data_IF_707296036253
#
_entry.id   IF_707296036253
#
_cell.length_a   1.000
_cell.length_b   1.000
_cell.length_c   1.000
_cell.angle_alpha   90.00
_cell.angle_beta   90.00
_cell.angle_gamma   90.00
#
_symmetry.space_group_name_H-M   'P 1'
#
loop_
_entity.id
_entity.type
_entity.pdbx_description
1 polymer ?
#
# COMPACT_ATOMS: atom_id res chain seq x y z
N UNK A 1 26.46 -51.17 10.22
CA UNK A 1 26.38 -50.48 8.72
C UNK A 1 24.89 -50.80 8.25
N UNK A 2 24.46 -49.85 8.20
CA UNK A 2 22.90 -49.86 7.56
C UNK A 2 22.82 -50.09 5.85
N UNK A 3 22.51 -51.33 5.49
CA UNK A 3 22.76 -51.85 3.88
C UNK A 3 21.66 -50.43 3.36
N UNK A 4 22.04 -51.01 1.53
CA UNK A 4 21.58 -50.27 0.63
C UNK A 4 20.05 -51.16 0.79
N UNK A 5 19.07 -50.47 0.79
CA UNK A 5 17.89 -51.29 -0.03
C UNK A 5 17.22 -50.65 -0.72
N UNK A 6 16.84 -51.87 -2.14
CA UNK A 6 15.87 -51.20 -3.64
C UNK A 6 14.96 -51.96 -3.79
N UNK A 7 13.94 -50.86 -3.97
CA UNK A 7 12.51 -51.93 -3.81
C UNK A 7 12.04 -51.03 -5.37
N UNK A 8 11.80 -51.82 -6.42
CA UNK A 8 11.38 -51.56 -7.49
C UNK A 8 10.19 -52.12 -8.01
N UNK A 9 9.01 -51.75 -8.07
CA UNK A 9 7.72 -51.90 -8.37
C UNK A 9 7.24 -51.80 -9.55
N UNK A 10 6.92 -52.52 -10.76
CA UNK A 10 6.63 -52.59 -12.13
C UNK A 10 4.87 -51.99 -12.52
N UNK A 11 4.50 -52.09 -10.80
CA UNK A 11 2.74 -51.62 -11.52
C UNK A 11 2.30 -50.82 -10.01
N UNK A 12 1.28 -50.89 -9.71
CA UNK A 12 0.87 -50.13 -8.55
C UNK A 12 1.16 -51.00 -7.04
N UNK A 13 1.75 -49.14 -6.06
CA UNK A 13 2.44 -49.62 -4.89
C UNK A 13 1.90 -49.23 -4.16
N UNK A 14 1.41 -50.05 -3.13
CA UNK A 14 0.03 -49.22 -1.69
C UNK A 14 1.15 -49.59 -0.73
N UNK A 15 1.01 -48.39 0.55
CA UNK A 15 1.07 -48.68 1.36
C UNK A 15 0.36 -48.60 2.54
N UNK A 16 -0.47 -49.44 3.83
CA UNK A 16 -1.45 -49.15 4.34
C UNK A 16 -0.85 -49.42 5.94
N UNK A 17 -0.50 -48.17 6.69
CA UNK A 17 -0.79 -48.14 8.05
C UNK A 17 -1.64 -47.96 8.60
N UNK A 18 -1.93 -48.46 10.05
CA UNK A 18 -3.41 -48.61 10.49
C UNK A 18 -3.14 -47.51 11.82
N UNK A 19 -2.07 -47.46 11.81
CA UNK A 19 -1.78 -46.68 13.82
C UNK A 19 -0.55 -45.33 13.11
N UNK A 20 0.87 -45.34 12.73
CA UNK A 20 1.60 -44.49 12.75
C UNK A 20 2.57 -45.25 11.91
N UNK A 21 3.46 -43.86 11.03
CA UNK A 21 3.98 -43.75 10.38
C UNK A 21 5.26 -43.05 10.11
N UNK A 22 6.25 -43.43 10.55
CA UNK A 22 7.72 -42.47 10.99
C UNK A 22 8.42 -42.44 9.44
N UNK A 23 9.29 -41.24 9.13
CA UNK A 23 10.58 -41.71 8.21
C UNK A 23 11.78 -40.62 8.59
N UNK A 24 12.52 -41.62 9.16
CA UNK A 24 13.91 -40.79 9.04
C UNK A 24 14.63 -40.65 8.26
N UNK A 25 15.50 -39.71 7.38
CA UNK A 25 16.02 -40.04 6.52
C UNK A 25 17.81 -38.95 7.08
N UNK A 26 18.70 -39.73 7.41
CA UNK A 26 19.78 -38.69 7.62
C UNK A 26 20.92 -37.88 6.88
N UNK A 27 20.84 -37.80 5.50
CA UNK A 27 21.21 -37.46 4.45
C UNK A 27 20.15 -36.32 3.69
N UNK A 28 19.41 -36.85 2.95
CA UNK A 28 18.63 -36.28 1.83
C UNK A 28 17.33 -36.77 1.13
N UNK A 29 16.84 -36.34 1.43
CA UNK A 29 15.09 -37.06 0.32
C UNK A 29 14.82 -36.38 -0.73
N UNK A 30 14.17 -37.02 -1.69
CA UNK A 30 13.98 -36.67 -3.14
C UNK A 30 12.36 -37.52 -3.55
N UNK A 31 11.26 -36.73 -3.95
CA UNK A 31 10.41 -37.54 -4.25
C UNK A 31 10.11 -36.74 -5.99
N UNK A 32 10.40 -37.93 -6.87
CA UNK A 32 9.97 -37.74 -8.02
C UNK A 32 8.85 -38.18 -8.47
N UNK A 33 7.58 -37.19 -9.18
CA UNK A 33 5.88 -37.89 -9.59
C UNK A 33 6.26 -37.32 -10.64
N UNK A 34 5.63 -38.24 -11.45
CA UNK A 34 5.79 -38.32 -13.00
C UNK A 34 4.41 -37.62 -13.63
N UNK A 35 2.90 -37.74 -12.66
CA UNK A 35 2.33 -37.60 -13.21
C UNK A 35 1.03 -36.51 -12.61
N UNK A 36 0.70 -37.00 -10.86
CA UNK A 36 -0.11 -35.74 -10.22
C UNK A 36 0.12 -36.68 -8.86
N UNK A 37 0.55 -35.25 -7.29
CA UNK A 37 0.45 -35.43 -6.54
C UNK A 37 -0.76 -34.92 -5.62
N UNK A 38 -1.23 -35.98 -4.83
CA UNK A 38 -2.42 -35.59 -4.00
C UNK A 38 -1.92 -35.74 -2.45
N UNK A 39 -1.90 -34.56 -1.81
CA UNK A 39 -1.68 -34.94 -0.42
C UNK A 39 -3.23 -34.36 0.64
N UNK A 40 -3.66 -35.22 1.61
CA UNK A 40 -4.87 -34.83 2.49
C UNK A 40 -4.47 -35.29 3.66
N UNK A 41 -4.47 -34.17 4.51
CA UNK A 41 -4.62 -34.61 5.95
C UNK A 41 -5.65 -33.79 6.60
N UNK A 42 -6.62 -34.89 7.41
CA UNK A 42 -7.74 -34.92 8.22
C UNK A 42 -7.69 -33.88 9.50
N UNK A 43 -6.67 -33.69 10.10
CA UNK A 43 -6.59 -32.82 10.97
C UNK A 43 -5.92 -31.80 10.94
N UNK A 44 -4.69 -31.67 11.56
CA UNK A 44 -3.27 -30.88 11.10
C UNK A 44 -1.89 -31.40 10.59
N UNK A 45 -1.67 -30.27 9.77
CA UNK A 45 -0.52 -30.20 9.68
C UNK A 45 0.46 -28.94 9.57
N UNK A 46 1.85 -29.78 10.04
CA UNK A 46 2.68 -28.68 10.41
C UNK A 46 4.21 -29.05 9.49
N UNK A 47 5.11 -28.03 9.10
CA UNK A 47 6.28 -28.06 8.76
C UNK A 47 7.23 -27.02 9.31
N UNK A 48 8.44 -27.88 8.96
CA UNK A 48 9.78 -26.82 10.12
C UNK A 48 10.83 -26.95 8.81
N UNK A 49 11.57 -26.02 8.39
CA UNK A 49 12.66 -25.88 7.48
C UNK A 49 13.73 -25.39 8.24
N UNK A 50 14.72 -26.08 8.28
CA UNK A 50 16.23 -25.44 9.26
C UNK A 50 16.71 -24.55 8.40
N UNK A 51 16.82 -24.76 7.31
CA UNK A 51 17.57 -23.95 6.53
C UNK A 51 16.52 -22.81 5.70
N UNK A 52 16.83 -22.74 4.00
CA UNK A 52 16.03 -22.08 3.35
C UNK A 52 15.20 -23.09 2.97
N UNK A 53 13.59 -22.54 2.38
CA UNK A 53 13.21 -23.27 1.52
C UNK A 53 12.50 -22.02 0.16
N UNK A 54 12.25 -22.33 -0.78
CA UNK A 54 12.47 -22.59 -2.28
C UNK A 54 11.06 -22.97 -2.69
N UNK A 55 10.34 -22.71 -3.49
CA UNK A 55 8.66 -23.44 -4.19
C UNK A 55 8.70 -22.50 -5.46
N UNK A 56 9.19 -23.55 -6.56
CA UNK A 56 8.55 -23.34 -7.61
C UNK A 56 7.29 -23.81 -8.11
N UNK A 57 6.83 -23.10 -9.02
CA UNK A 57 5.17 -23.50 -9.57
C UNK A 57 4.99 -23.28 -11.03
N UNK A 58 5.50 -24.18 -12.16
CA UNK A 58 5.65 -23.78 -13.50
C UNK A 58 4.21 -23.28 -14.50
N UNK A 59 2.82 -23.67 -13.28
CA UNK A 59 1.70 -23.13 -13.96
C UNK A 59 0.84 -22.29 -12.77
N UNK A 60 -0.42 -22.42 -12.46
CA UNK A 60 -1.14 -21.40 -11.47
C UNK A 60 -0.95 -22.09 -10.56
N UNK A 61 -1.04 -21.51 -9.69
CA UNK A 61 -1.06 -21.47 -7.90
C UNK A 61 -2.48 -20.85 -7.01
N UNK A 62 -3.62 -21.72 -6.60
CA UNK A 62 -4.24 -21.68 -6.44
C UNK A 62 -4.32 -22.16 -4.35
N UNK A 63 -4.62 -20.68 -3.96
CA UNK A 63 -4.70 -21.19 -2.41
C UNK A 63 -6.03 -20.64 -1.79
N UNK A 64 -6.78 -21.79 -1.30
CA UNK A 64 -7.61 -21.33 -0.22
C UNK A 64 -8.08 -21.58 1.35
N UNK A 65 -8.02 -20.52 1.90
CA UNK A 65 -7.77 -20.99 3.39
C UNK A 65 -9.32 -20.23 4.01
N UNK A 66 -9.56 -21.45 4.56
CA UNK A 66 -11.48 -20.81 5.06
C UNK A 66 -11.42 -20.16 6.06
N UNK A 67 -10.93 -20.34 6.97
CA UNK A 67 -10.68 -19.16 8.19
C UNK A 67 -9.73 -18.07 8.10
N UNK A 68 -8.46 -17.83 8.94
CA UNK A 68 -7.45 -17.36 8.90
C UNK A 68 -6.07 -17.76 8.50
N UNK A 69 -5.32 -16.24 8.21
CA UNK A 69 -4.29 -16.39 7.64
C UNK A 69 -3.62 -15.29 8.30
N UNK A 70 -1.73 -16.17 8.88
CA UNK A 70 -1.19 -15.21 9.43
C UNK A 70 0.22 -15.24 8.88
N UNK A 71 0.73 -14.28 8.09
CA UNK A 71 2.24 -14.45 8.16
C UNK A 71 3.42 -13.72 8.88
N UNK A 72 4.12 -13.95 9.06
CA UNK A 72 5.40 -12.73 10.03
C UNK A 72 6.37 -13.04 9.44
N UNK A 73 6.97 -12.44 9.04
CA UNK A 73 8.48 -12.24 8.18
C UNK A 73 9.24 -11.46 9.05
N UNK A 74 10.48 -11.61 9.62
CA UNK A 74 11.63 -10.83 10.76
C UNK A 74 12.29 -9.99 9.71
N UNK A 75 12.81 -10.74 8.32
CA UNK A 75 13.28 -10.58 7.53
C UNK A 75 12.72 -9.41 6.72
N UNK A 76 13.01 -9.30 5.54
CA UNK A 76 12.58 -8.29 4.17
C UNK A 76 11.46 -8.97 3.29
N UNK A 77 11.01 -7.98 2.92
CA UNK A 77 9.68 -8.90 1.94
C UNK A 77 9.57 -8.51 1.11
N UNK A 78 9.88 -9.19 -0.43
CA UNK A 78 9.86 -8.57 -1.59
C UNK A 78 8.66 -9.22 -2.39
N UNK A 79 7.41 -8.81 -3.03
CA UNK A 79 6.69 -9.02 -4.33
C UNK A 79 6.66 -8.49 -5.41
N UNK A 80 6.61 -9.30 -6.11
CA UNK A 80 6.81 -8.78 -7.97
C UNK A 80 5.95 -9.54 -8.54
N UNK A 81 5.48 -8.80 -9.65
CA UNK A 81 3.92 -9.18 -10.36
C UNK A 81 4.42 -8.78 -11.58
N UNK A 82 3.99 -9.67 -12.75
CA UNK A 82 4.75 -9.19 -14.02
C UNK A 82 3.10 -8.86 -14.91
N UNK A 83 2.11 -9.14 -14.26
CA UNK A 83 0.57 -8.86 -14.36
C UNK A 83 -0.02 -7.79 -13.70
N UNK A 84 -1.31 -8.14 -13.24
CA UNK A 84 -2.19 -7.56 -12.90
C UNK A 84 -2.18 -8.26 -11.35
N UNK A 85 -2.67 -7.31 -10.75
CA UNK A 85 -3.03 -7.44 -8.77
C UNK A 85 -4.24 -6.36 -8.43
N UNK A 86 -4.92 -7.91 -8.07
CA UNK A 86 -6.38 -7.28 -7.52
C UNK A 86 -6.34 -7.94 -6.08
N UNK A 87 -6.47 -6.84 -5.38
CA UNK A 87 -6.65 -7.16 -3.88
C UNK A 87 -7.81 -6.61 -3.37
N UNK A 88 -8.71 -7.68 -2.83
CA UNK A 88 -10.20 -7.65 -2.41
C UNK A 88 -10.47 -7.91 -1.33
N UNK A 89 -11.04 -6.82 0.00
CA UNK A 89 -11.06 -6.67 0.88
C UNK A 89 -12.71 -6.37 1.58
N UNK A 90 -13.34 -7.23 1.87
CA UNK A 90 -14.71 -6.97 2.21
C UNK A 90 -14.51 -5.85 3.94
N UNK A 91 -13.86 -5.77 4.76
CA UNK A 91 -13.68 -5.38 5.88
C UNK A 91 -12.99 -3.77 6.13
N UNK A 92 -12.10 -4.38 6.55
CA UNK A 92 -10.91 -3.08 7.06
C UNK A 92 -9.93 -4.04 6.29
N UNK A 93 -8.88 -2.74 6.00
CA UNK A 93 -7.62 -2.78 5.61
C UNK A 93 -6.72 -1.73 6.52
N UNK A 94 -5.52 -2.06 7.13
CA UNK A 94 -4.63 -1.81 7.68
C UNK A 94 -3.17 -1.55 7.35
N UNK A 95 -3.20 -0.48 7.22
CA UNK A 95 -1.50 -0.61 6.48
C UNK A 95 -0.71 0.58 7.72
N UNK A 96 0.45 -0.04 8.26
CA UNK A 96 1.02 0.93 9.17
C UNK A 96 2.42 0.87 9.26
N UNK A 97 3.59 1.12 8.94
CA UNK A 97 4.94 1.18 9.02
C UNK A 97 5.11 2.14 10.24
N UNK A 98 6.81 2.13 10.56
CA UNK A 98 7.86 3.03 11.29
C UNK A 98 8.40 3.83 10.43
N UNK A 99 8.82 3.69 9.06
CA UNK A 99 9.13 4.44 8.21
C UNK A 99 8.21 4.81 7.10
N UNK A 100 8.74 5.35 5.39
CA UNK A 100 8.20 5.40 4.84
C UNK A 100 7.18 4.87 3.86
N UNK A 101 6.12 5.32 4.06
CA UNK A 101 5.10 4.71 2.61
C UNK A 101 5.47 5.36 0.86
N UNK A 102 5.96 4.71 -0.08
CA UNK A 102 5.75 5.06 -1.41
C UNK A 102 4.95 4.37 -2.25
N UNK A 103 4.13 5.55 -2.45
CA UNK A 103 3.12 4.88 -3.91
C UNK A 103 3.75 5.66 -5.58
N UNK A 104 3.79 4.64 -6.30
CA UNK A 104 4.56 4.97 -7.31
C UNK A 104 3.40 4.60 -8.50
N UNK A 105 2.96 5.44 -9.97
CA UNK A 105 2.35 4.51 -10.83
C UNK A 105 2.66 5.17 -12.03
N UNK A 106 3.09 4.82 -12.95
CA UNK A 106 3.32 5.68 -14.51
C UNK A 106 2.43 5.64 -15.23
N UNK A 107 0.93 6.05 -14.68
CA UNK A 107 -0.05 6.32 -15.02
C UNK A 107 -1.19 6.64 -14.12
N UNK A 108 -2.42 6.63 -13.89
CA UNK A 108 -2.84 6.90 -12.75
C UNK A 108 -3.11 6.68 -11.20
N UNK A 109 -3.22 7.57 -10.68
CA UNK A 109 -3.54 6.91 -8.92
C UNK A 109 -4.95 7.36 -8.96
N UNK A 110 -6.00 6.25 -8.55
CA UNK A 110 -6.91 6.86 -8.43
C UNK A 110 -7.63 6.43 -7.14
N UNK A 111 -8.10 7.25 -5.64
CA UNK A 111 -8.36 6.89 -4.53
C UNK A 111 -10.49 7.57 -4.45
N UNK A 112 -10.82 6.72 -4.28
CA UNK A 112 -12.45 7.10 -4.45
C UNK A 112 -12.76 6.97 -2.43
N UNK A 113 -13.67 7.11 -2.02
CA UNK A 113 -14.64 7.01 -0.68
C UNK A 113 -16.00 7.08 -0.74
N UNK A 114 -16.89 6.50 -0.78
CA UNK A 114 -18.00 6.72 -1.15
C UNK A 114 -18.91 7.98 0.52
N UNK A 115 -17.74 7.70 1.62
CA UNK A 115 -18.18 8.30 2.94
C UNK A 115 -16.73 9.25 3.03
N UNK A 116 -16.14 9.61 3.64
CA UNK A 116 -14.98 10.17 3.31
C UNK A 116 -13.54 9.82 3.25
N UNK A 117 -12.74 10.76 3.16
CA UNK A 117 -11.11 10.76 2.69
C UNK A 117 -10.62 12.11 3.55
N UNK A 118 -9.67 11.52 4.41
CA UNK A 118 -9.20 12.53 5.19
C UNK A 118 -7.30 12.38 5.00
N UNK A 119 -6.38 13.46 5.28
CA UNK A 119 -5.16 12.92 4.60
C UNK A 119 -4.73 14.30 6.12
N UNK A 120 -4.12 13.69 6.84
CA UNK A 120 -3.94 14.24 8.24
C UNK A 120 -1.94 14.51 8.45
N UNK A 121 -0.82 15.02 8.83
CA UNK A 121 0.04 14.96 9.04
C UNK A 121 0.77 16.26 9.79
N UNK A 122 1.81 16.10 10.65
CA UNK A 122 1.83 16.87 11.72
C UNK A 122 2.80 18.00 11.14
N UNK A 123 3.41 17.76 9.62
CA UNK A 123 4.49 18.68 9.23
C UNK A 123 4.18 19.51 8.43
N UNK A 124 3.82 18.74 7.21
CA UNK A 124 3.74 19.23 5.85
C UNK A 124 2.64 18.40 5.03
N UNK A 125 2.05 18.86 4.39
CA UNK A 125 1.47 18.41 2.89
C UNK A 125 1.27 18.76 1.73
N UNK A 126 2.54 18.12 0.74
CA UNK A 126 2.60 19.05 -0.44
C UNK A 126 1.77 18.13 -1.67
N UNK A 127 1.27 19.24 -2.49
CA UNK A 127 0.48 18.75 -4.15
C UNK A 127 1.78 19.79 -5.06
N UNK A 128 1.88 19.00 -5.99
CA UNK A 128 2.75 19.44 -7.45
C UNK A 128 1.89 18.62 -8.25
N UNK A 129 1.61 19.46 -9.40
CA UNK A 129 1.59 18.89 -10.30
C UNK A 129 0.93 20.26 -11.18
N UNK A 130 0.79 19.25 -12.78
CA UNK A 130 0.41 20.83 -13.99
C UNK A 130 -0.19 21.53 -13.55
N UNK A 131 -1.40 20.86 -13.10
CA UNK A 131 -3.14 21.45 -12.82
C UNK A 131 -3.37 20.95 -11.53
N UNK A 132 -3.96 21.71 -10.93
CA UNK A 132 -4.65 20.78 -9.54
C UNK A 132 -5.84 21.94 -9.47
N UNK A 133 -7.01 20.90 -9.54
CA UNK A 133 -8.41 21.20 -9.49
C UNK A 133 -8.96 20.41 -8.24
N UNK A 134 -9.94 21.37 -7.24
CA UNK A 134 -10.29 21.18 -5.89
C UNK A 134 -11.92 21.56 -6.24
N UNK A 135 -12.98 20.91 -6.01
CA UNK A 135 -14.23 21.08 -6.55
C UNK A 135 -15.07 20.55 -4.87
N UNK A 136 -16.41 21.09 -4.71
CA UNK A 136 -16.73 20.91 -3.40
C UNK A 136 -18.35 21.62 -3.89
N UNK A 137 -19.76 20.89 -3.90
CA UNK A 137 -21.16 21.16 -3.87
C UNK A 137 -21.03 22.41 -2.90
N UNK A 138 -21.09 22.24 -2.01
CA UNK A 138 -21.47 23.08 -0.86
C UNK A 138 -20.55 23.67 0.16
N UNK A 139 -19.41 23.66 0.35
CA UNK A 139 -18.73 24.43 1.63
C UNK A 139 -17.38 23.84 0.74
N UNK A 140 -16.54 25.35 1.00
CA UNK A 140 -15.22 24.87 0.56
C UNK A 140 -14.10 26.08 1.40
N UNK A 141 -13.56 24.96 2.70
CA UNK A 141 -12.56 25.63 3.47
C UNK A 141 -11.58 25.74 3.78
N UNK A 142 -10.87 26.95 3.61
CA UNK A 142 -9.25 27.03 3.70
C UNK A 142 -8.86 27.60 4.89
N UNK A 143 -8.40 26.85 5.64
CA UNK A 143 -8.04 27.16 7.27
C UNK A 143 -6.27 27.22 7.44
N UNK A 144 -5.81 28.44 8.00
CA UNK A 144 -4.48 28.49 8.43
C UNK A 144 -4.08 29.39 9.96
N UNK A 145 -3.52 28.86 10.68
CA UNK A 145 -3.34 30.01 12.21
C UNK A 145 -2.56 30.88 12.23
N UNK A 146 -1.75 30.88 10.77
CA UNK A 146 -0.47 32.10 10.85
C UNK A 146 -0.74 32.98 9.46
N UNK A 147 -0.85 32.09 8.11
CA UNK A 147 -0.70 32.75 7.22
C UNK A 147 -1.43 31.86 6.12
N UNK A 148 -2.18 32.58 5.18
CA UNK A 148 -2.53 31.72 4.19
C UNK A 148 -2.35 32.78 2.46
N UNK A 149 -1.45 32.24 1.52
CA UNK A 149 -0.94 32.76 0.53
C UNK A 149 -1.27 32.40 -0.57
N UNK A 150 -1.91 32.75 -1.79
CA UNK A 150 -2.59 32.75 -3.29
C UNK A 150 -1.57 33.37 -3.81
N UNK A 151 -0.62 32.99 -4.81
CA UNK A 151 0.40 33.31 -5.78
C UNK A 151 0.00 32.84 -7.42
N UNK A 152 0.03 33.88 -8.29
CA UNK A 152 0.34 33.57 -9.37
C UNK A 152 1.05 34.54 -10.05
N UNK A 153 2.17 34.25 -10.41
CA UNK A 153 3.66 35.11 -10.76
C UNK A 153 3.64 35.60 -9.57
N UNK A 154 3.54 37.22 -10.27
CA UNK A 154 4.36 38.69 -9.06
C UNK A 154 2.78 38.78 -8.52
N UNK A 155 1.83 38.54 -8.79
CA UNK A 155 0.80 38.66 -8.35
C UNK A 155 0.49 37.58 -7.06
N UNK A 156 -0.37 38.60 -5.91
CA UNK A 156 -0.39 37.83 -4.61
C UNK A 156 -1.51 38.09 -3.91
N UNK A 157 -2.20 37.39 -3.00
CA UNK A 157 -3.28 37.03 -1.84
C UNK A 157 -2.45 36.90 -1.10
N UNK A 158 -2.41 37.23 0.23
CA UNK A 158 -1.77 37.21 1.54
C UNK A 158 -2.56 37.08 2.67
N UNK A 159 -2.92 36.22 3.59
CA UNK A 159 -3.80 36.56 4.12
C UNK A 159 -3.38 36.22 5.97
N UNK A 160 -3.21 37.11 6.84
CA UNK A 160 -2.71 36.82 8.02
C UNK A 160 -3.84 37.14 9.35
N UNK A 161 -3.57 36.75 10.11
CA UNK A 161 -5.03 37.17 11.57
C UNK A 161 -5.26 38.27 11.64
N UNK A 162 -4.55 39.16 11.21
CA UNK A 162 -5.35 41.25 11.39
C UNK A 162 -5.02 41.85 10.00
N UNK A 163 -4.54 41.59 8.75
CA UNK A 163 -4.78 41.80 7.42
C UNK A 163 -4.95 40.80 6.53
N UNK A 164 -5.27 41.24 5.35
CA UNK A 164 -5.28 40.96 4.08
C UNK A 164 -4.77 41.96 2.89
N UNK A 165 -3.51 41.06 2.35
CA UNK A 165 -3.04 42.27 1.08
C UNK A 165 -3.38 41.64 0.11
N UNK A 166 -3.20 42.40 -0.75
CA UNK A 166 -3.49 41.68 -2.05
C UNK A 166 -2.51 42.63 -2.94
N UNK A 167 -1.66 42.33 -4.10
CA UNK A 167 -0.68 42.79 -4.68
C UNK A 167 -0.63 42.19 -6.26
N UNK A 168 -0.64 43.16 -7.11
CA UNK A 168 -0.99 42.76 -8.31
C UNK A 168 -0.77 44.24 -9.21
N UNK A 169 0.44 44.03 -10.34
CA UNK A 169 0.47 44.90 -11.33
C UNK A 169 1.18 46.27 -10.81
N UNK A 170 2.41 46.37 -9.77
CA UNK A 170 2.55 47.37 -9.13
C UNK A 170 1.94 47.78 -8.42
N UNK A 171 0.71 47.71 -7.86
CA UNK A 171 -0.68 47.99 -6.69
C UNK A 171 -0.35 47.13 -5.39
N UNK A 172 -0.55 47.70 -4.68
CA UNK A 172 -0.86 47.34 -3.16
C UNK A 172 -2.29 47.89 -2.50
N UNK A 173 -2.98 46.75 -2.12
CA UNK A 173 -4.35 46.92 -1.22
C UNK A 173 -3.82 46.80 -0.01
N UNK A 174 -4.53 46.76 1.48
CA UNK A 174 -4.15 46.33 2.78
C UNK A 174 -5.37 46.63 3.29
N UNK A 175 -5.88 45.69 3.85
CA UNK A 175 -6.53 45.55 5.13
C UNK A 175 -6.60 45.30 6.01
N UNK A 176 -6.74 45.96 6.95
CA UNK A 176 -6.18 45.64 8.20
C UNK A 176 -6.92 46.65 9.61
N UNK A 177 -6.91 46.55 10.95
CA UNK A 177 -8.02 47.31 12.08
C UNK A 177 -7.91 48.59 11.30
N UNK A 178 -7.30 48.95 11.06
CA UNK A 178 -6.84 50.55 10.56
C UNK A 178 -7.55 50.89 9.46
N UNK A 179 -8.06 50.13 8.63
CA UNK A 179 -9.27 50.05 7.42
C UNK A 179 -8.48 49.68 6.14
N UNK A 180 -8.42 50.12 4.97
CA UNK A 180 -8.41 50.32 3.88
C UNK A 180 -7.35 50.98 3.17
N UNK A 181 -5.60 50.84 2.94
CA UNK A 181 -5.30 51.53 2.08
C UNK A 181 -4.85 50.58 0.91
N UNK A 182 -4.89 51.98 -0.15
CA UNK A 182 -4.17 51.84 -1.54
C UNK A 182 -2.97 52.07 -1.93
N UNK A 183 -1.66 51.58 -2.15
CA UNK A 183 -0.52 51.89 -2.56
C UNK A 183 -0.84 51.90 -4.15
N UNK A 184 0.57 52.84 -4.97
CA UNK A 184 0.73 52.69 -6.28
C UNK A 184 -0.10 52.76 -7.69
N UNK A 185 -1.76 52.90 -6.88
CA UNK A 185 -2.82 52.82 -8.04
C UNK A 185 -3.55 53.58 -7.66
N UNK A 186 -4.81 54.45 -8.65
CA UNK A 186 -5.93 55.11 -8.74
C UNK A 186 -6.95 54.55 -7.90
N UNK A 187 -7.34 55.27 -6.90
CA UNK A 187 -9.08 54.75 -6.26
C UNK A 187 -9.90 55.31 -6.66
N UNK A 188 -10.84 54.99 -7.48
CA UNK A 188 -12.24 55.34 -8.09
C UNK A 188 -13.57 54.77 -7.20
N UNK A 189 -14.05 55.66 -7.18
CA UNK A 189 -15.47 55.70 -6.33
C UNK A 189 -16.35 55.45 -7.60
N UNK A 190 -17.25 54.35 -7.46
CA UNK A 190 -18.53 54.83 -8.65
C UNK A 190 -19.91 54.85 -8.12
#
# INVERSE_FOLDING_TARGET
MLGLKDVRVGGEYLTNVALSKDTIVGLSNTLNIGASNKLRVANDSSEYVGGDRNVEVGGNNNTTIEKDSQMTIKGNSETIIEGDNDIVINKKLNIQTQGEIAIRSDDNIFISSPQSLSIETDTNAIVVADNVTMIADSHYILNANTEAITQVGETTITATSDSVIIKAGGVEVVIDSKGLIVKGGEVKSE
#
